data_IF_005807287983
#
_entry.id   IF_005807287983
#
_cell.length_a   1.000
_cell.length_b   1.000
_cell.length_c   1.000
_cell.angle_alpha   90.00
_cell.angle_beta   90.00
_cell.angle_gamma   90.00
#
_symmetry.space_group_name_H-M   'P 1'
#
loop_
_entity.id
_entity.type
_entity.pdbx_description
1 polymer ?
#
# COMPACT_ATOMS: atom_id res chain seq x y z
N UNK A 1 31.83 -15.33 -0.47
CA UNK A 1 30.90 -15.12 -0.38
C UNK A 1 29.51 -15.14 -1.19
N UNK A 2 28.45 -16.85 -1.52
CA UNK A 2 28.07 -16.81 -2.46
C UNK A 2 27.03 -15.41 -2.80
N UNK A 3 26.75 -14.94 -3.55
CA UNK A 3 25.85 -14.23 -4.42
C UNK A 3 24.26 -14.65 -3.81
N UNK A 4 23.77 -15.65 -3.55
CA UNK A 4 22.70 -16.11 -3.43
C UNK A 4 21.78 -15.59 -2.31
N UNK A 5 22.00 -14.68 -1.43
CA UNK A 5 21.72 -14.41 -0.23
C UNK A 5 20.00 -13.08 -1.00
N UNK A 6 19.19 -13.54 -0.39
CA UNK A 6 17.53 -12.75 -1.00
C UNK A 6 17.73 -11.64 -0.87
N UNK A 7 17.88 -10.51 -1.95
CA UNK A 7 18.21 -9.28 -1.66
C UNK A 7 17.38 -8.22 -1.25
N UNK A 8 17.18 -7.78 0.13
CA UNK A 8 16.55 -7.11 0.75
C UNK A 8 15.24 -6.43 0.16
N UNK A 9 16.01 -5.57 -1.03
CA UNK A 9 15.11 -5.25 -1.87
C UNK A 9 15.01 -5.29 -3.29
N UNK A 10 14.44 -6.60 -4.04
CA UNK A 10 13.85 -6.93 -5.06
C UNK A 10 13.07 -5.76 -5.58
N UNK A 11 13.34 -4.93 -6.95
CA UNK A 11 12.87 -4.16 -8.18
C UNK A 11 11.25 -4.36 -7.46
N UNK A 12 11.31 -5.92 -8.10
CA UNK A 12 9.92 -6.76 -8.55
C UNK A 12 8.59 -6.54 -7.47
N UNK A 13 9.44 -6.51 -5.82
CA UNK A 13 8.48 -6.11 -4.61
C UNK A 13 8.26 -4.61 -4.80
N UNK A 14 9.14 -3.84 -4.83
CA UNK A 14 8.34 -2.65 -4.94
C UNK A 14 7.35 -2.36 -5.88
N UNK A 15 7.85 -2.89 -7.22
CA UNK A 15 6.54 -2.36 -7.97
C UNK A 15 5.31 -2.99 -7.67
N UNK A 16 5.16 -4.32 -6.84
CA UNK A 16 4.10 -5.15 -6.27
C UNK A 16 3.27 -4.47 -5.52
N UNK A 17 3.83 -3.59 -4.39
CA UNK A 17 3.43 -3.21 -2.99
C UNK A 17 2.71 -1.56 -4.28
N UNK A 18 3.80 -1.02 -4.61
CA UNK A 18 3.04 0.12 -5.94
C UNK A 18 1.65 -0.06 -6.17
N UNK A 19 1.70 -1.61 -7.27
CA UNK A 19 0.63 -1.63 -7.68
C UNK A 19 -0.64 -1.75 -6.94
N UNK A 20 -0.41 -3.06 -5.45
CA UNK A 20 -1.22 -2.57 -4.38
C UNK A 20 -1.68 -1.59 -3.84
N UNK A 21 -1.13 -0.79 -3.49
CA UNK A 21 -1.47 0.95 -2.93
C UNK A 21 -2.20 1.59 -3.89
N UNK A 22 -1.86 1.76 -4.94
CA UNK A 22 -2.28 2.06 -6.20
C UNK A 22 -3.99 1.55 -6.12
N UNK A 23 -4.23 0.42 -6.22
CA UNK A 23 -5.43 -0.38 -6.40
C UNK A 23 -6.18 -0.14 -4.50
N UNK A 24 -5.86 -0.24 -3.90
CA UNK A 24 -6.01 0.25 -2.70
C UNK A 24 -6.98 1.32 -2.35
N UNK A 25 -5.90 2.01 -2.96
CA UNK A 25 -6.53 3.91 -2.90
C UNK A 25 -7.78 3.99 -3.58
N UNK A 26 -8.00 3.52 -4.89
CA UNK A 26 -9.39 3.62 -5.96
C UNK A 26 -10.16 2.66 -4.84
N UNK A 27 -9.89 1.94 -4.34
CA UNK A 27 -11.30 1.05 -3.94
C UNK A 27 -11.47 1.57 -2.71
N UNK A 28 -10.82 2.51 -1.99
CA UNK A 28 -10.93 3.44 -0.39
C UNK A 28 -11.66 4.73 -1.52
N UNK A 29 -11.43 5.18 -1.72
CA UNK A 29 -11.86 6.70 -2.58
C UNK A 29 -13.46 6.15 -2.72
N UNK A 30 -13.41 4.93 -3.65
CA UNK A 30 -14.79 4.64 -4.24
C UNK A 30 -16.07 4.75 -3.43
N UNK A 31 -15.32 3.55 -1.52
CA UNK A 31 -16.16 2.86 -0.39
C UNK A 31 -16.45 4.79 0.21
N UNK A 32 -15.59 5.99 0.30
CA UNK A 32 -15.40 6.95 1.10
C UNK A 32 -16.43 7.96 0.52
N UNK A 33 -16.73 8.01 -1.32
CA UNK A 33 -17.55 8.61 -1.89
C UNK A 33 -18.81 8.25 -1.19
N UNK A 34 -19.34 7.45 -1.29
CA UNK A 34 -20.88 6.60 -0.85
C UNK A 34 -21.00 6.87 0.64
N UNK A 35 -20.19 7.51 1.93
CA UNK A 35 -20.28 7.13 3.43
C UNK A 35 -20.19 8.70 3.80
N UNK A 36 -19.87 9.81 3.29
CA UNK A 36 -19.88 10.90 3.46
C UNK A 36 -21.30 11.66 3.05
N UNK A 37 -21.93 11.94 4.33
CA UNK A 37 -23.06 12.39 3.70
C UNK A 37 -22.84 14.22 3.88
N UNK A 38 -22.71 14.59 2.72
CA UNK A 38 -22.72 15.79 2.03
C UNK A 38 -23.07 16.00 0.73
N UNK A 39 -23.84 17.66 0.44
CA UNK A 39 -24.27 17.78 -0.67
C UNK A 39 -23.60 18.49 -1.62
N UNK A 40 -22.42 18.54 -1.28
CA UNK A 40 -21.31 19.45 -2.02
C UNK A 40 -20.05 18.54 -2.73
N UNK A 41 -20.46 18.17 -3.90
CA UNK A 41 -19.65 17.34 -4.55
C UNK A 41 -18.40 17.88 -4.63
N UNK A 42 -17.68 18.33 -4.31
CA UNK A 42 -16.23 19.38 -4.45
C UNK A 42 -15.51 18.86 -2.83
N UNK A 43 -16.41 18.92 -1.59
CA UNK A 43 -15.86 18.53 -0.63
C UNK A 43 -15.79 17.32 -0.45
N UNK A 44 -17.03 16.47 -0.48
CA UNK A 44 -16.58 14.89 -0.62
C UNK A 44 -15.67 14.47 -1.25
N UNK A 45 -15.20 14.66 -2.57
CA UNK A 45 -13.70 14.70 -3.04
C UNK A 45 -12.32 15.02 -2.64
N UNK A 46 -12.42 16.17 -1.80
CA UNK A 46 -11.36 16.47 -1.24
C UNK A 46 -11.36 15.85 0.17
N UNK A 47 -12.26 15.38 0.72
CA UNK A 47 -12.13 14.76 1.65
C UNK A 47 -12.18 12.94 1.78
N UNK A 48 -12.27 12.83 0.43
CA UNK A 48 -12.34 11.05 -0.16
C UNK A 48 -11.00 10.85 0.35
N UNK A 49 -10.12 12.22 -1.11
CA UNK A 49 -8.83 12.36 -1.33
C UNK A 49 -7.79 12.34 0.10
N UNK A 50 -7.94 13.38 0.53
CA UNK A 50 -7.16 13.36 2.35
C UNK A 50 -6.89 12.15 3.20
N UNK A 51 -8.34 11.15 3.54
CA UNK A 51 -8.63 10.22 4.16
C UNK A 51 -8.35 8.76 3.52
N UNK A 52 -8.42 8.74 2.02
CA UNK A 52 -7.91 7.57 1.40
C UNK A 52 -6.29 7.81 1.39
N UNK A 53 -5.72 8.74 0.77
CA UNK A 53 -4.14 8.71 0.98
C UNK A 53 -3.45 8.59 1.79
N UNK A 54 -4.38 9.08 2.88
CA UNK A 54 -4.02 8.41 4.84
C UNK A 54 -3.64 7.03 5.26
N UNK A 55 -4.90 6.65 4.50
CA UNK A 55 -4.89 5.04 4.84
C UNK A 55 -4.07 4.47 3.92
N UNK A 56 -3.93 5.13 2.36
CA UNK A 56 -3.21 4.11 1.72
C UNK A 56 -1.49 4.10 2.01
N UNK A 57 -1.55 5.49 2.63
CA UNK A 57 0.29 5.47 3.27
C UNK A 57 0.44 4.46 4.38
N UNK A 58 -0.94 4.32 5.22
CA UNK A 58 -0.43 2.91 6.00
C UNK A 58 -0.16 2.11 5.46
N UNK A 59 -1.34 1.46 4.60
CA UNK A 59 -1.07 0.24 3.84
C UNK A 59 0.11 0.51 3.16
N UNK A 60 0.92 1.20 2.54
CA UNK A 60 2.36 1.17 2.01
C UNK A 60 3.14 0.82 2.93
N UNK A 61 3.30 1.43 4.45
CA UNK A 61 4.18 1.15 5.33
C UNK A 61 4.04 -0.46 5.91
N UNK A 62 2.85 -0.72 5.54
CA UNK A 62 2.58 -2.25 6.21
C UNK A 62 3.18 -2.90 5.37
N UNK A 63 3.34 -2.82 3.71
CA UNK A 63 3.44 -3.41 2.87
C UNK A 63 5.14 -3.33 3.22
N UNK A 64 5.93 -2.47 2.79
CA UNK A 64 7.30 -2.30 3.16
C UNK A 64 7.66 -3.55 4.62
N UNK A 65 6.62 -3.76 5.73
CA UNK A 65 7.43 -4.56 6.59
C UNK A 65 7.28 -5.69 6.46
N UNK A 66 6.11 -6.05 5.70
CA UNK A 66 5.85 -7.29 5.28
C UNK A 66 6.95 -7.28 4.51
N UNK A 67 7.22 -7.28 3.15
CA UNK A 67 8.37 -7.23 2.50
C UNK A 67 10.03 -7.86 3.13
N UNK A 68 9.89 -6.69 4.45
CA UNK A 68 11.28 -6.94 5.02
C UNK A 68 11.19 -8.88 5.94
N UNK A 69 9.89 -8.89 6.51
CA UNK A 69 9.66 -9.90 6.98
C UNK A 69 9.50 -11.49 6.44
N UNK A 70 8.77 -10.98 5.17
CA UNK A 70 9.15 -12.15 4.12
C UNK A 70 10.29 -12.51 3.77
N UNK A 71 11.12 -11.50 3.43
CA UNK A 71 12.71 -11.93 3.23
C UNK A 71 13.53 -12.24 3.87
N UNK A 72 13.43 -11.86 5.59
CA UNK A 72 13.76 -12.84 6.90
C UNK A 72 13.39 -13.81 6.67
N UNK A 73 11.91 -14.47 6.58
CA UNK A 73 11.07 -15.78 6.40
C UNK A 73 12.10 -16.72 5.76
N UNK A 74 11.88 -16.10 4.36
CA UNK A 74 12.76 -17.11 3.49
C UNK A 74 14.05 -17.32 3.41
N UNK A 75 14.92 -16.30 3.96
CA UNK A 75 16.38 -16.61 4.47
C UNK A 75 16.69 -17.59 5.36
N UNK A 76 15.65 -17.70 6.52
CA UNK A 76 15.97 -18.68 7.68
C UNK A 76 15.19 -19.93 7.46
N UNK A 77 14.76 -20.09 6.42
CA UNK A 77 13.95 -21.31 5.58
C UNK A 77 15.40 -22.25 5.35
N UNK A 78 16.57 -21.68 4.52
CA UNK A 78 17.61 -22.54 4.06
C UNK A 78 18.39 -22.88 4.96
#
# INVERSE_FOLDING_TARGET
MSDDQPKLVSRIGLFVDLGATGVFFLFMWSVLGSHVPSDDPTTIRWVAAYTSLCLTGVFWLAACMFRVTLVEYLRNKD
#
